data_IF_261828986320
#
_entry.id   IF_261828986320
#
_cell.length_a   1.000
_cell.length_b   1.000
_cell.length_c   1.000
_cell.angle_alpha   90.00
_cell.angle_beta   90.00
_cell.angle_gamma   90.00
#
_symmetry.space_group_name_H-M   'P 1'
#
loop_
_entity.id
_entity.type
_entity.pdbx_description
1 polymer ?
#
# COMPACT_ATOMS: atom_id res chain seq x y z
N UNK A 1 55.00 24.40 23.89
CA UNK A 1 54.03 24.78 22.79
C UNK A 1 55.17 24.29 21.35
N UNK A 2 54.98 23.18 20.76
CA UNK A 2 55.77 22.90 19.71
C UNK A 2 54.93 23.12 18.50
N UNK A 3 54.99 24.02 17.84
CA UNK A 3 54.18 24.61 16.69
C UNK A 3 55.05 23.98 15.09
N UNK A 4 53.94 23.04 14.70
CA UNK A 4 54.40 21.70 13.54
C UNK A 4 54.29 23.19 12.13
N UNK A 5 55.97 23.74 12.09
CA UNK A 5 55.50 24.48 10.86
C UNK A 5 55.35 23.53 9.39
N UNK A 6 54.05 23.56 8.73
CA UNK A 6 53.72 22.99 7.51
C UNK A 6 54.35 23.21 6.56
N UNK A 7 55.94 22.98 5.81
CA UNK A 7 56.35 24.03 4.44
C UNK A 7 55.07 24.06 3.02
N UNK A 8 55.08 25.29 2.39
CA UNK A 8 54.25 25.20 1.33
C UNK A 8 54.31 24.07 0.36
N UNK A 9 55.36 23.40 0.12
CA UNK A 9 55.55 22.45 -0.41
C UNK A 9 54.57 21.09 -0.31
N UNK A 10 54.54 21.02 0.93
CA UNK A 10 53.82 19.84 1.51
C UNK A 10 52.26 20.41 1.88
N UNK A 11 51.97 21.27 1.76
CA UNK A 11 50.69 21.79 1.77
C UNK A 11 50.14 21.82 0.28
N UNK A 12 50.76 22.42 -0.75
CA UNK A 12 50.48 21.78 -1.97
C UNK A 12 50.47 20.52 -2.62
N UNK A 13 51.22 20.19 -2.37
CA UNK A 13 51.14 18.36 -2.49
C UNK A 13 49.72 17.87 -1.67
N UNK A 14 49.56 18.35 -0.37
CA UNK A 14 48.31 17.93 0.40
C UNK A 14 46.75 18.26 -0.39
N UNK A 15 46.81 19.53 -0.86
CA UNK A 15 45.82 19.76 -1.87
C UNK A 15 46.02 19.40 -3.19
N UNK A 16 46.75 18.76 -4.27
CA UNK A 16 47.08 17.93 -5.15
C UNK A 16 46.38 16.53 -4.72
N UNK A 17 46.75 16.02 -3.79
CA UNK A 17 46.22 14.62 -3.49
C UNK A 17 44.43 14.75 -3.50
N UNK A 18 44.01 15.90 -2.28
CA UNK A 18 42.55 15.79 -1.89
C UNK A 18 41.95 16.39 -3.15
N UNK A 19 42.33 16.89 -4.72
CA UNK A 19 41.86 17.24 -5.54
C UNK A 19 41.29 16.09 -6.17
N UNK A 20 42.45 15.54 -6.63
CA UNK A 20 41.95 13.90 -7.44
C UNK A 20 40.97 13.19 -6.59
N UNK A 21 41.01 12.98 -5.34
CA UNK A 21 39.69 12.49 -4.62
C UNK A 21 38.58 13.03 -4.42
N UNK A 22 38.54 14.35 -4.80
CA UNK A 22 37.13 15.16 -4.84
C UNK A 22 36.28 14.55 -6.49
N UNK A 23 37.09 14.13 -7.49
CA UNK A 23 36.63 13.47 -8.78
C UNK A 23 36.31 12.11 -8.60
N UNK A 24 36.46 11.58 -7.81
CA UNK A 24 35.52 9.95 -7.57
C UNK A 24 34.32 10.18 -6.87
N UNK A 25 33.45 10.35 -7.93
CA UNK A 25 32.14 10.08 -7.45
C UNK A 25 31.96 8.48 -7.19
N UNK A 26 31.78 8.07 -6.11
CA UNK A 26 31.82 7.11 -5.89
C UNK A 26 30.00 6.08 -6.68
N UNK A 27 30.74 5.46 -7.89
CA UNK A 27 29.98 4.59 -8.74
C UNK A 27 28.79 4.25 -7.53
N UNK A 28 27.67 4.27 -7.53
CA UNK A 28 26.92 3.43 -6.56
C UNK A 28 26.66 2.56 -7.88
N UNK A 29 26.90 1.41 -7.73
CA UNK A 29 26.30 0.14 -8.48
C UNK A 29 25.21 -0.02 -8.14
N UNK A 30 24.06 0.31 -9.08
CA UNK A 30 22.28 -0.04 -8.71
C UNK A 30 22.54 -1.48 -8.88
N UNK A 31 23.25 -2.37 -9.21
CA UNK A 31 23.19 -3.79 -9.51
C UNK A 31 23.49 -4.59 -7.54
N UNK A 32 24.40 -3.61 -7.09
CA UNK A 32 24.69 -4.15 -5.99
C UNK A 32 23.48 -3.68 -4.94
N UNK A 33 22.81 -2.30 -5.02
CA UNK A 33 21.64 -1.94 -4.02
C UNK A 33 21.06 -3.11 -4.19
N UNK A 34 20.16 -3.80 -5.34
CA UNK A 34 19.26 -4.79 -6.05
C UNK A 34 19.63 -6.17 -4.97
N UNK A 35 20.88 -6.67 -4.97
CA UNK A 35 21.40 -8.26 -4.18
C UNK A 35 20.97 -7.42 -2.34
N UNK A 36 21.07 -6.42 -1.75
CA UNK A 36 21.05 -6.35 -0.31
C UNK A 36 19.64 -6.04 -0.19
N UNK A 37 18.87 -5.60 -0.80
CA UNK A 37 17.33 -5.38 -0.75
C UNK A 37 17.03 -6.70 -0.51
N UNK A 38 17.65 -7.68 -1.11
CA UNK A 38 17.01 -9.32 -0.46
C UNK A 38 17.69 -10.08 0.39
N UNK A 39 18.23 -9.74 0.81
CA UNK A 39 19.36 -10.65 1.37
C UNK A 39 18.81 -10.25 2.92
N UNK A 40 17.88 -10.93 3.65
CA UNK A 40 17.14 -10.62 4.96
C UNK A 40 17.55 -11.98 5.62
N UNK A 41 18.90 -12.26 5.34
CA UNK A 41 19.86 -13.72 6.28
C UNK A 41 19.15 -14.94 6.22
N UNK A 42 18.36 -15.00 4.64
CA UNK A 42 17.80 -16.39 4.36
C UNK A 42 16.44 -16.76 5.29
N UNK A 43 15.95 -15.30 5.67
CA UNK A 43 14.33 -15.21 5.76
C UNK A 43 13.31 -14.97 5.04
N UNK A 44 12.53 -15.48 4.70
CA UNK A 44 11.60 -15.33 3.44
C UNK A 44 10.34 -14.50 3.96
N UNK A 45 10.20 -13.38 3.65
CA UNK A 45 9.29 -12.47 4.40
C UNK A 45 8.03 -12.20 3.34
N UNK A 46 6.69 -13.59 4.06
CA UNK A 46 5.56 -13.03 2.94
C UNK A 46 4.24 -12.57 4.70
N UNK A 47 4.49 -11.51 4.87
CA UNK A 47 3.66 -11.06 6.18
C UNK A 47 3.03 -9.53 6.07
N UNK A 48 3.43 -8.89 4.78
CA UNK A 48 3.31 -7.33 5.06
C UNK A 48 2.31 -6.90 3.41
N UNK A 49 2.54 -7.68 2.79
CA UNK A 49 1.70 -7.36 1.69
C UNK A 49 2.86 -6.76 0.75
N UNK A 50 3.93 -6.90 0.57
CA UNK A 50 4.55 -5.68 -0.02
C UNK A 50 4.87 -6.70 -1.77
N UNK A 51 5.77 -5.73 -2.40
CA UNK A 51 5.96 -6.55 -3.44
C UNK A 51 7.15 -6.56 -3.59
N UNK A 52 7.85 -7.82 -3.99
CA UNK A 52 8.81 -8.39 -3.59
C UNK A 52 10.48 -8.04 -4.44
N UNK A 53 10.02 -7.13 -5.45
CA UNK A 53 10.54 -6.93 -6.78
C UNK A 53 10.89 -5.42 -6.54
N UNK A 54 10.28 -4.57 -5.74
CA UNK A 54 10.65 -3.73 -4.82
C UNK A 54 10.22 -2.46 -6.60
N UNK A 55 10.52 -0.66 -5.72
CA UNK A 55 10.66 -0.10 -7.22
C UNK A 55 11.18 -0.52 -8.54
N UNK A 56 10.55 0.49 -9.70
CA UNK A 56 11.27 -0.20 -11.10
C UNK A 56 12.72 0.64 -11.26
N UNK A 57 13.77 0.45 -11.71
CA UNK A 57 14.80 1.20 -12.18
C UNK A 57 14.95 2.61 -12.44
N UNK A 58 13.52 2.71 -12.94
CA UNK A 58 13.66 4.74 -13.46
C UNK A 58 13.24 5.08 -12.27
N UNK A 59 12.32 4.12 -11.55
CA UNK A 59 12.06 5.00 -9.94
C UNK A 59 13.17 5.16 -9.11
N UNK A 60 13.84 4.09 -8.94
CA UNK A 60 14.94 4.06 -8.10
C UNK A 60 16.25 4.92 -8.82
N UNK A 61 16.56 5.34 -10.00
CA UNK A 61 17.51 6.19 -10.81
C UNK A 61 16.68 7.49 -10.19
N UNK A 62 15.36 7.91 -10.48
CA UNK A 62 14.88 9.15 -9.77
C UNK A 62 15.11 9.35 -8.57
N UNK A 63 14.65 8.70 -7.69
CA UNK A 63 15.46 8.72 -6.12
C UNK A 63 17.11 9.17 -6.40
N UNK A 64 17.95 8.22 -6.64
CA UNK A 64 19.27 8.79 -6.44
C UNK A 64 19.60 10.08 -7.26
N UNK A 65 18.84 10.82 -8.44
CA UNK A 65 19.22 12.10 -8.76
C UNK A 65 18.45 12.65 -8.03
N UNK A 66 17.71 12.73 -7.08
CA UNK A 66 17.35 13.42 -6.31
C UNK A 66 17.55 13.73 -5.19
N UNK A 67 18.92 13.18 -4.37
CA UNK A 67 19.67 13.07 -3.24
C UNK A 67 19.83 14.60 -3.04
N UNK A 68 20.47 15.02 -3.61
CA UNK A 68 21.14 16.88 -3.75
C UNK A 68 19.49 17.59 -3.55
N UNK A 69 18.69 17.57 -3.92
CA UNK A 69 17.25 17.55 -3.37
C UNK A 69 16.78 17.68 -1.60
N UNK A 70 17.96 16.64 -0.96
CA UNK A 70 16.90 16.45 0.51
C UNK A 70 17.38 17.47 1.51
N UNK A 71 17.77 18.75 1.04
CA UNK A 71 17.80 20.03 1.59
C UNK A 71 16.52 21.10 1.70
N UNK A 72 15.88 20.47 0.37
CA UNK A 72 14.52 21.25 0.24
C UNK A 72 13.15 20.67 0.41
N UNK A 73 12.32 21.54 0.76
CA UNK A 73 10.64 21.43 0.75
C UNK A 73 10.43 20.85 -0.53
N UNK A 74 9.00 20.03 -0.21
CA UNK A 74 8.66 19.22 -2.35
C UNK A 74 7.84 20.29 -2.71
N UNK A 75 7.62 21.11 -2.50
CA UNK A 75 6.59 22.12 -2.93
C UNK A 75 6.15 21.96 -4.06
N UNK A 76 7.28 22.13 -5.11
CA UNK A 76 7.14 21.71 -6.93
C UNK A 76 6.95 20.38 -7.11
N UNK A 77 7.39 19.29 -7.11
CA UNK A 77 7.36 18.13 -6.55
C UNK A 77 6.34 17.49 -6.67
N UNK A 78 5.51 18.03 -5.84
CA UNK A 78 3.96 18.11 -5.11
C UNK A 78 3.12 18.27 -5.89
N UNK A 79 3.49 19.10 -6.87
CA UNK A 79 2.61 19.64 -8.00
C UNK A 79 2.59 18.89 -9.44
N UNK A 80 3.92 18.31 -9.52
CA UNK A 80 4.72 17.55 -10.46
C UNK A 80 3.17 16.17 -10.54
N UNK A 81 3.54 15.26 -9.39
CA UNK A 81 2.90 13.87 -8.90
C UNK A 81 1.27 14.18 -9.20
N UNK A 82 0.78 15.28 -8.34
CA UNK A 82 -1.04 15.57 -8.57
C UNK A 82 -1.36 15.72 -9.84
N UNK A 83 0.03 16.73 -10.67
CA UNK A 83 -0.73 16.72 -12.34
C UNK A 83 -0.63 15.24 -12.91
N UNK A 84 0.22 14.63 -12.55
CA UNK A 84 0.53 13.19 -13.21
C UNK A 84 -0.96 12.32 -12.88
N UNK A 85 -1.06 12.46 -11.52
CA UNK A 85 -2.63 11.68 -11.05
C UNK A 85 -3.71 12.26 -11.57
N UNK A 86 -3.34 12.88 -11.48
CA UNK A 86 -4.72 14.17 -12.25
C UNK A 86 -5.50 13.72 -13.30
N UNK A 87 -4.17 13.60 -14.37
CA UNK A 87 -4.42 13.51 -16.18
C UNK A 87 -4.83 11.53 -15.55
N UNK A 88 -4.35 10.88 -14.95
CA UNK A 88 -4.44 9.62 -15.20
C UNK A 88 -5.73 8.98 -14.87
N UNK A 89 -6.55 9.64 -13.73
CA UNK A 89 -7.54 9.41 -13.24
C UNK A 89 -8.82 10.26 -13.85
N UNK A 90 -8.36 10.91 -14.78
CA UNK A 90 -9.27 11.87 -15.25
C UNK A 90 -10.04 13.38 -14.40
N UNK A 91 -9.46 13.89 -13.60
CA UNK A 91 -10.23 14.41 -12.91
C UNK A 91 -8.88 16.28 -12.53
N UNK A 92 -9.60 17.27 -11.91
CA UNK A 92 -9.01 18.28 -12.13
C UNK A 92 -7.55 18.10 -10.36
N UNK A 93 -6.71 19.05 -10.59
CA UNK A 93 -5.12 19.05 -9.50
C UNK A 93 -6.02 19.08 -8.28
N UNK A 94 -7.34 20.34 -8.31
CA UNK A 94 -7.58 20.07 -6.67
C UNK A 94 -8.20 19.22 -6.45
N UNK A 95 -8.61 17.76 -6.94
CA UNK A 95 -9.52 16.60 -6.69
C UNK A 95 -8.47 15.39 -6.11
N UNK A 96 -7.33 15.78 -6.14
CA UNK A 96 -5.96 15.28 -5.69
C UNK A 96 -5.41 15.79 -4.26
N UNK A 97 -5.23 14.84 -3.43
CA UNK A 97 -4.86 15.10 -2.10
C UNK A 97 -3.42 13.62 -1.99
N UNK A 98 -1.95 14.22 -1.64
CA UNK A 98 -1.38 13.35 -1.67
C UNK A 98 -0.70 13.08 -0.05
N UNK A 99 -0.22 12.10 0.19
CA UNK A 99 0.04 11.82 1.94
C UNK A 99 1.06 10.81 1.99
N UNK A 100 1.83 10.29 3.30
CA UNK A 100 2.43 9.90 3.26
C UNK A 100 2.34 8.27 3.89
N UNK A 101 1.62 7.78 2.72
CA UNK A 101 1.19 6.50 2.44
C UNK A 101 -0.56 6.62 2.56
N UNK A 102 -1.01 5.80 1.57
CA UNK A 102 -2.59 5.72 2.38
C UNK A 102 -2.86 5.55 3.82
N UNK A 103 -1.80 5.14 4.58
CA UNK A 103 -2.57 5.60 5.95
C UNK A 103 -2.70 7.11 6.41
N UNK A 104 -1.94 7.81 6.07
CA UNK A 104 -2.02 9.31 6.26
C UNK A 104 -3.50 9.37 5.40
N UNK A 105 -4.17 9.62 4.65
CA UNK A 105 -5.19 9.45 3.59
C UNK A 105 -6.49 9.30 4.69
N UNK A 106 -5.72 7.67 5.01
CA UNK A 106 -6.87 7.05 6.01
C UNK A 106 -7.60 7.74 7.50
N UNK A 107 -6.02 8.47 7.48
CA UNK A 107 -6.23 8.71 9.23
C UNK A 107 -7.03 10.28 9.12
N UNK A 108 -6.75 11.24 7.46
CA UNK A 108 -7.03 12.47 7.43
C UNK A 108 -8.80 12.38 6.89
N UNK A 109 -9.05 11.33 6.44
CA UNK A 109 -10.81 11.11 6.61
C UNK A 109 -11.58 9.91 7.50
N UNK A 110 -11.08 9.82 9.14
CA UNK A 110 -11.41 9.18 9.94
C UNK A 110 -11.28 10.26 10.43
N UNK A 111 -10.21 11.23 10.88
CA UNK A 111 -10.40 12.81 11.36
C UNK A 111 -11.49 13.84 10.86
N UNK A 112 -11.42 14.05 10.05
CA UNK A 112 -12.29 14.99 9.33
C UNK A 112 -14.09 14.52 9.63
N UNK A 113 -14.21 13.14 9.45
CA UNK A 113 -15.82 12.62 9.05
C UNK A 113 -16.27 11.79 9.92
N UNK A 114 -15.15 11.21 11.08
CA UNK A 114 -15.29 10.55 12.00
C UNK A 114 -15.69 11.24 13.66
N UNK A 115 -16.64 10.83 14.52
CA UNK A 115 -16.35 11.94 15.97
C UNK A 115 -17.35 11.59 17.05
N UNK A 116 -17.93 11.83 17.61
CA UNK A 116 -18.57 12.40 18.51
C UNK A 116 -20.16 13.22 17.79
N UNK A 117 -19.24 14.14 17.29
CA UNK A 117 -20.50 15.28 16.93
C UNK A 117 -20.57 14.91 15.12
N UNK A 118 -19.49 14.25 14.49
CA UNK A 118 -19.41 13.74 13.03
C UNK A 118 -19.99 12.93 12.79
N UNK A 119 -20.23 11.95 13.39
CA UNK A 119 -20.98 10.40 13.30
C UNK A 119 -19.74 9.14 13.37
N UNK A 120 -20.11 7.92 13.51
CA UNK A 120 -19.48 6.74 13.16
C UNK A 120 -18.79 6.48 12.24
N UNK A 121 -17.68 5.26 12.58
CA UNK A 121 -16.95 4.80 11.22
C UNK A 121 -18.26 3.04 11.20
N UNK A 122 -18.35 2.76 9.88
CA UNK A 122 -18.83 2.01 9.53
C UNK A 122 -17.60 1.44 8.81
N UNK A 123 -17.41 -0.31 8.91
CA UNK A 123 -16.65 -0.98 8.51
C UNK A 123 -16.68 -2.41 8.09
N UNK A 124 -16.26 -3.41 7.56
CA UNK A 124 -16.48 -5.17 7.34
C UNK A 124 -15.39 -4.94 8.48
N UNK A 125 -16.08 -6.75 8.95
CA UNK A 125 -15.18 -7.19 9.56
C UNK A 125 -15.15 -9.02 8.90
N UNK A 126 -13.78 -9.34 8.99
CA UNK A 126 -12.29 -8.47 8.73
C UNK A 126 -12.43 -7.18 8.13
N UNK A 127 -11.60 -6.02 7.95
CA UNK A 127 -10.92 -5.57 7.15
C UNK A 127 -9.46 -4.81 7.63
N UNK A 128 -8.91 -4.05 6.51
CA UNK A 128 -8.06 -3.20 7.39
C UNK A 128 -8.28 -2.35 8.36
N UNK A 129 -7.78 -2.55 9.42
CA UNK A 129 -7.88 -1.87 10.68
C UNK A 129 -7.49 -0.34 10.90
N UNK A 130 -6.52 0.17 10.22
CA UNK A 130 -5.79 1.64 10.70
C UNK A 130 -6.75 2.15 10.53
N UNK A 131 -7.64 2.15 9.98
CA UNK A 131 -8.80 3.85 9.79
C UNK A 131 -9.46 3.61 11.27
N UNK A 132 -9.88 2.34 12.00
CA UNK A 132 -10.74 1.51 12.43
C UNK A 132 -10.05 2.05 14.00
N UNK A 133 -8.67 2.04 14.09
CA UNK A 133 -8.27 2.59 15.43
C UNK A 133 -8.19 4.08 15.68
N UNK A 134 -7.68 4.74 14.75
CA UNK A 134 -7.75 6.43 14.41
C UNK A 134 -9.50 6.88 14.59
N UNK A 135 -10.52 6.35 14.24
CA UNK A 135 -11.98 6.76 14.26
C UNK A 135 -11.97 6.44 15.98
N UNK A 136 -11.46 5.35 16.64
CA UNK A 136 -12.18 5.29 18.05
C UNK A 136 -11.08 5.98 18.89
N UNK A 137 -9.65 6.53 18.37
CA UNK A 137 -9.21 8.04 18.78
C UNK A 137 -9.73 8.96 18.84
N UNK A 138 -10.34 9.23 17.56
CA UNK A 138 -11.38 10.60 17.59
C UNK A 138 -12.62 10.56 18.53
N UNK A 139 -12.55 9.53 19.53
CA UNK A 139 -13.84 9.36 20.24
C UNK A 139 -15.26 8.88 19.18
N UNK A 140 -14.90 8.15 17.51
CA UNK A 140 -16.30 7.74 17.11
C UNK A 140 -16.61 6.42 17.75
N UNK A 141 -17.65 6.07 17.60
CA UNK A 141 -18.25 5.05 17.19
C UNK A 141 -18.05 3.75 16.11
N UNK A 142 -17.51 2.98 16.37
CA UNK A 142 -16.86 2.00 15.22
C UNK A 142 -18.00 0.41 14.82
N UNK A 143 -19.07 0.94 14.15
CA UNK A 143 -19.91 -0.43 13.78
C UNK A 143 -19.01 -1.08 12.74
N UNK A 144 -18.91 -2.65 13.30
CA UNK A 144 -18.31 -3.41 12.28
C UNK A 144 -19.13 -4.23 12.36
N UNK A 145 -19.44 -4.61 10.80
CA UNK A 145 -20.01 -5.46 10.07
C UNK A 145 -19.32 -6.94 9.17
N UNK A 146 -19.97 -8.00 9.72
CA UNK A 146 -19.47 -9.13 8.94
C UNK A 146 -19.41 -9.15 7.66
N UNK A 147 -18.95 -9.72 7.36
CA UNK A 147 -18.62 -10.27 5.17
C UNK A 147 -19.48 -11.19 5.19
N UNK A 148 -19.82 -11.51 3.66
CA UNK A 148 -20.81 -12.19 3.38
C UNK A 148 -20.12 -13.36 3.22
N UNK A 149 -21.11 -14.46 3.09
CA UNK A 149 -20.12 -15.71 3.03
C UNK A 149 -19.38 -16.21 2.15
N UNK A 150 -19.21 -14.85 1.10
CA UNK A 150 -18.36 -14.85 -0.32
C UNK A 150 -17.16 -14.33 0.04
N UNK A 151 -17.01 -13.65 1.46
CA UNK A 151 -16.21 -12.55 1.69
C UNK A 151 -15.99 -11.07 1.11
N UNK A 152 -17.54 -10.60 0.32
CA UNK A 152 -17.31 -9.39 -0.05
C UNK A 152 -18.26 -8.48 1.05
N UNK A 153 -18.09 -6.99 0.95
CA UNK A 153 -18.52 -5.96 1.92
C UNK A 153 -20.26 -6.88 1.91
N UNK A 154 -20.99 -6.96 3.32
CA UNK A 154 -22.62 -6.37 3.26
C UNK A 154 -22.71 -5.29 3.34
N UNK A 155 -22.99 -4.61 1.79
CA UNK A 155 -23.26 -2.97 1.98
C UNK A 155 -24.56 -3.35 2.11
N UNK A 156 -26.18 -3.79 2.31
CA UNK A 156 -27.39 -3.84 2.78
C UNK A 156 -27.42 -3.74 4.13
N UNK A 157 -26.24 -4.38 5.11
CA UNK A 157 -26.25 -3.71 6.65
C UNK A 157 -25.42 -3.03 6.39
N UNK A 158 -24.07 -2.40 6.30
CA UNK A 158 -23.13 -1.44 5.80
C UNK A 158 -24.19 -0.41 6.20
N UNK A 159 -24.61 0.46 5.40
CA UNK A 159 -25.51 1.36 5.00
C UNK A 159 -26.46 1.61 6.25
N UNK A 160 -27.34 0.85 6.59
CA UNK A 160 -28.00 1.24 7.94
C UNK A 160 -27.57 1.22 9.08
N UNK A 161 -26.30 0.81 9.36
CA UNK A 161 -25.04 0.59 10.53
C UNK A 161 -24.82 2.67 10.66
N UNK A 162 -24.82 2.91 9.23
CA UNK A 162 -24.27 4.26 9.27
C UNK A 162 -24.76 5.61 9.89
N UNK A 163 -24.54 6.30 10.86
CA UNK A 163 -25.40 7.63 11.92
C UNK A 163 -24.48 8.63 11.42
N UNK A 164 -24.71 9.07 10.06
CA UNK A 164 -23.32 9.79 9.65
C UNK A 164 -22.28 9.58 9.24
N UNK A 165 -21.43 10.39 9.61
CA UNK A 165 -20.05 9.41 9.89
C UNK A 165 -19.32 9.50 8.30
N UNK A 166 -18.84 8.28 8.04
CA UNK A 166 -17.93 7.35 7.34
C UNK A 166 -18.18 6.14 7.26
N UNK A 167 -18.45 5.49 5.89
CA UNK A 167 -18.29 4.18 5.69
C UNK A 167 -16.97 3.89 5.08
N UNK A 168 -16.29 2.55 5.44
CA UNK A 168 -14.74 2.38 4.61
C UNK A 168 -15.14 1.47 4.04
N UNK A 169 -14.81 0.95 2.68
CA UNK A 169 -14.95 -0.12 1.86
C UNK A 169 -13.66 -0.53 1.42
N UNK A 170 -12.68 -1.67 1.84
CA UNK A 170 -11.16 -1.99 1.17
C UNK A 170 -11.97 -3.27 0.13
N UNK A 171 -11.25 -2.48 -1.43
CA UNK A 171 -11.89 -3.19 -1.95
C UNK A 171 -10.87 -3.17 -3.40
N UNK A 172 -9.90 -4.15 -3.46
CA UNK A 172 -10.08 -5.38 -3.01
C UNK A 172 -9.57 -5.71 -1.62
N UNK A 173 -10.39 -6.09 -0.81
CA UNK A 173 -10.19 -6.14 0.81
C UNK A 173 -9.01 -6.84 1.59
N UNK A 174 -8.33 -6.24 2.23
CA UNK A 174 -7.29 -7.20 2.96
C UNK A 174 -8.06 -7.11 4.86
N UNK A 175 -8.14 -8.42 5.19
CA UNK A 175 -7.63 -9.50 4.85
C UNK A 175 -7.58 -10.42 3.75
N UNK A 176 -9.09 -10.49 3.59
CA UNK A 176 -9.17 -11.31 2.29
C UNK A 176 -8.98 -11.41 0.99
N UNK A 177 -8.63 -10.85 0.39
CA UNK A 177 -8.16 -10.25 -0.85
C UNK A 177 -9.62 -10.75 -1.90
N UNK A 178 -10.56 -11.06 -1.32
CA UNK A 178 -11.82 -10.76 -1.90
C UNK A 178 -12.19 -9.22 -2.59
N UNK A 179 -13.55 -9.87 -3.58
CA UNK A 179 -14.04 -7.92 -4.16
C UNK A 179 -15.36 -8.16 -3.51
N UNK A 180 -15.72 -7.13 -3.86
CA UNK A 180 -17.28 -6.57 -3.48
C UNK A 180 -17.55 -5.70 -5.07
N UNK A 181 -18.28 -7.13 -5.57
CA UNK A 181 -18.90 -7.03 -6.80
C UNK A 181 -19.49 -5.24 -7.55
N UNK A 182 -18.79 -4.87 -8.65
CA UNK A 182 -18.78 -3.57 -8.99
C UNK A 182 -20.39 -2.94 -9.21
N UNK A 183 -20.95 -3.76 -9.67
CA UNK A 183 -22.47 -3.47 -9.84
C UNK A 183 -23.48 -3.35 -8.35
N UNK A 184 -22.71 -4.13 -7.15
CA UNK A 184 -23.39 -4.18 -5.91
C UNK A 184 -22.80 -2.40 -5.27
N UNK A 185 -21.53 -2.34 -5.57
CA UNK A 185 -20.58 -1.17 -4.51
C UNK A 185 -21.16 0.09 -6.05
N UNK A 186 -21.51 -0.09 -7.10
CA UNK A 186 -22.24 1.09 -7.84
C UNK A 186 -23.28 1.58 -7.14
N UNK A 187 -24.19 0.67 -6.95
CA UNK A 187 -25.26 0.38 -6.73
C UNK A 187 -25.46 1.00 -5.11
N UNK A 188 -24.54 0.80 -4.30
CA UNK A 188 -23.89 1.14 -3.14
C UNK A 188 -24.20 2.38 -2.98
N UNK A 189 -23.02 2.85 -3.25
CA UNK A 189 -22.54 4.25 -3.85
C UNK A 189 -23.09 5.34 -4.08
N UNK A 190 -23.88 4.79 -5.07
CA UNK A 190 -25.12 5.98 -5.72
C UNK A 190 -26.77 6.17 -4.71
N UNK A 191 -27.11 5.26 -3.92
CA UNK A 191 -27.77 4.70 -3.57
C UNK A 191 -27.63 5.60 -1.64
N UNK A 192 -26.32 5.62 -1.67
CA UNK A 192 -26.01 6.23 -0.37
C UNK A 192 -26.21 7.65 0.09
N UNK A 193 -26.85 7.94 0.82
CA UNK A 193 -27.43 9.59 0.91
C UNK A 193 -26.14 10.32 1.31
N UNK A 194 -26.01 11.67 0.78
CA UNK A 194 -25.36 12.63 0.58
C UNK A 194 -24.19 13.14 2.17
N UNK A 195 -24.80 12.96 3.41
CA UNK A 195 -24.13 13.46 4.64
C UNK A 195 -23.70 12.16 5.05
N UNK A 196 -23.93 10.74 4.12
CA UNK A 196 -22.87 10.02 4.84
C UNK A 196 -21.89 9.84 4.13
N UNK A 197 -20.31 9.78 4.21
CA UNK A 197 -19.40 9.96 3.44
C UNK A 197 -19.22 8.55 2.98
N UNK A 198 -18.24 8.32 1.95
CA UNK A 198 -18.19 6.81 1.47
C UNK A 198 -16.46 7.21 1.37
N UNK A 199 -15.53 5.99 2.08
CA UNK A 199 -13.93 5.76 1.09
C UNK A 199 -14.40 4.28 0.88
N UNK A 200 -13.98 4.55 -0.21
CA UNK A 200 -13.12 3.26 -1.12
C UNK A 200 -11.87 3.21 -1.10
N UNK A 201 -10.94 2.29 -0.37
CA UNK A 201 -9.55 1.58 -0.48
C UNK A 201 -9.24 0.92 -1.36
N UNK A 202 -8.73 1.43 -2.34
CA UNK A 202 -7.89 0.97 -3.65
C UNK A 202 -6.95 0.46 -3.75
N UNK A 203 -6.15 0.20 -2.54
CA UNK A 203 -4.43 -0.02 -2.67
C UNK A 203 -4.15 -1.11 -3.16
N UNK A 204 -5.03 -1.90 -3.65
CA UNK A 204 -4.81 -3.72 -4.34
C UNK A 204 -5.24 -3.16 -5.55
N UNK A 205 -6.15 -2.38 -6.45
CA UNK A 205 -6.87 -2.28 -7.55
C UNK A 205 -5.99 -2.43 -8.42
N UNK A 206 -4.70 -2.39 -9.15
CA UNK A 206 -3.91 -2.73 -9.53
C UNK A 206 -3.47 -4.55 -10.04
N UNK A 207 -4.28 -4.96 -9.03
CA UNK A 207 -3.54 -6.62 -9.01
C UNK A 207 -4.97 -7.11 -9.29
N UNK A 208 -6.11 -6.95 -9.36
CA UNK A 208 -7.40 -6.93 -10.00
C UNK A 208 -7.73 -7.38 -11.44
N UNK A 209 -7.92 -8.63 -11.44
CA UNK A 209 -7.95 -9.34 -12.75
C UNK A 209 -9.71 -9.44 -13.34
N UNK A 210 -10.53 -9.81 -12.27
CA UNK A 210 -11.93 -10.02 -12.38
C UNK A 210 -12.72 -9.21 -13.51
N UNK A 211 -13.86 -9.69 -13.89
CA UNK A 211 -14.97 -8.89 -14.75
C UNK A 211 -15.89 -8.00 -13.80
N UNK A 212 -15.76 -8.97 -12.46
CA UNK A 212 -16.31 -7.85 -11.44
C UNK A 212 -16.18 -7.26 -10.69
N UNK A 213 -15.22 -6.67 -10.94
CA UNK A 213 -14.32 -5.34 -10.52
C UNK A 213 -14.08 -4.32 -11.14
N UNK A 214 -13.96 -3.25 -10.94
CA UNK A 214 -14.09 -2.21 -11.54
C UNK A 214 -13.91 -1.27 -10.56
N UNK A 215 -13.04 -0.05 -10.52
CA UNK A 215 -12.31 1.26 -10.29
C UNK A 215 -13.39 2.11 -9.50
N UNK A 216 -13.87 2.96 -8.73
CA UNK A 216 -15.10 3.78 -8.44
C UNK A 216 -14.23 5.23 -8.66
N UNK A 217 -13.76 5.62 -9.27
CA UNK A 217 -12.80 7.05 -9.28
C UNK A 217 -14.31 7.52 -10.80
N UNK A 218 -14.42 7.16 -11.82
CA UNK A 218 -15.32 7.15 -12.41
C UNK A 218 -16.86 7.91 -11.82
N UNK A 219 -16.96 7.37 -10.74
CA UNK A 219 -18.52 7.69 -10.17
C UNK A 219 -18.19 9.03 -9.38
N UNK A 220 -16.90 9.78 -8.87
CA UNK A 220 -16.62 10.80 -8.15
C UNK A 220 -17.50 11.65 -8.66
N UNK A 221 -17.84 12.22 -10.35
CA UNK A 221 -18.42 13.30 -11.06
C UNK A 221 -19.71 13.36 -10.18
N UNK A 222 -20.55 12.22 -9.98
CA UNK A 222 -22.27 12.17 -9.38
C UNK A 222 -22.28 12.40 -8.01
N UNK A 223 -21.34 11.68 -7.20
CA UNK A 223 -21.01 11.36 -5.83
C UNK A 223 -20.39 11.87 -5.21
N UNK A 224 -20.64 13.21 -4.62
CA UNK A 224 -19.65 13.58 -3.75
C UNK A 224 -19.16 13.90 -2.06
N UNK A 225 -19.94 12.98 -1.81
CA UNK A 225 -19.38 11.86 -1.07
C UNK A 225 -18.59 10.89 -0.73
N UNK A 226 -17.86 10.25 -2.42
CA UNK A 226 -16.91 9.49 -2.50
C UNK A 226 -15.77 9.83 -2.65
N UNK A 227 -15.06 9.38 -1.76
CA UNK A 227 -13.57 9.26 -1.88
C UNK A 227 -12.99 8.33 -1.98
N UNK A 228 -11.43 7.74 -3.01
CA UNK A 228 -11.26 7.04 -3.62
C UNK A 228 -9.50 6.91 -2.40
N UNK A 229 -8.94 6.00 -1.98
CA UNK A 229 -7.78 5.84 -1.45
C UNK A 229 -6.83 5.15 -2.27
N UNK A 230 -5.92 5.03 -2.57
CA UNK A 230 -4.65 4.62 -2.81
C UNK A 230 -2.99 4.79 -2.89
N UNK A 231 -2.48 3.92 -3.16
CA UNK A 231 -0.81 3.96 -2.87
C UNK A 231 0.23 3.18 -3.63
N UNK A 232 1.30 3.86 -3.89
CA UNK A 232 2.63 3.61 -4.08
C UNK A 232 2.78 2.31 -3.57
N UNK A 233 2.68 2.07 -2.28
CA UNK A 233 2.83 0.81 -1.50
C UNK A 233 3.00 -0.67 -2.66
N UNK A 234 2.18 -1.29 -3.11
CA UNK A 234 2.17 -2.24 -3.82
C UNK A 234 2.60 -2.35 -5.15
N UNK A 235 1.79 -2.17 -5.66
CA UNK A 235 2.27 -3.08 -7.24
C UNK A 235 3.91 -2.26 -7.57
N UNK A 236 3.77 -0.42 -7.50
CA UNK A 236 4.95 0.62 -7.68
C UNK A 236 6.12 -0.05 -6.68
N UNK A 237 5.51 -1.19 -5.10
CA UNK A 237 6.79 -1.71 -4.91
C UNK A 237 7.67 -0.27 -3.61
N UNK A 238 6.92 0.67 -3.44
CA UNK A 238 7.42 1.71 -2.87
C UNK A 238 6.95 1.81 -1.40
N UNK A 239 7.08 0.23 -0.59
CA UNK A 239 5.89 0.66 0.80
C UNK A 239 6.79 1.66 2.04
N UNK A 240 8.48 1.49 1.59
CA UNK A 240 8.72 2.13 2.50
C UNK A 240 9.03 3.59 2.38
N UNK A 241 9.08 3.60 1.24
CA UNK A 241 9.03 5.99 0.88
C UNK A 241 7.34 6.42 1.09
N UNK A 242 6.43 5.91 1.36
CA UNK A 242 5.63 6.13 1.79
C UNK A 242 4.99 7.06 1.01
N UNK A 243 4.17 6.99 0.28
CA UNK A 243 3.56 7.64 -1.21
C UNK A 243 2.27 6.96 -1.09
N UNK A 244 1.44 7.92 -0.92
CA UNK A 244 -0.61 7.55 -1.27
C UNK A 244 -0.86 9.15 -1.59
N UNK A 245 -2.39 8.64 -2.09
CA UNK A 245 -3.30 9.46 -2.48
C UNK A 245 -4.19 9.76 -2.56
N UNK A 246 -5.33 10.13 -2.40
CA UNK A 246 -6.76 10.08 -2.64
C UNK A 246 -7.39 11.07 -3.57
N UNK A 247 -8.61 10.85 -4.32
CA UNK A 247 -9.33 11.08 -5.46
C UNK A 247 -10.68 11.43 -4.86
N UNK A 248 -10.81 12.76 -4.38
CA UNK A 248 -12.19 13.11 -4.37
C UNK A 248 -12.89 14.38 -4.73
N UNK A 249 -14.22 14.79 -4.54
CA UNK A 249 -14.60 16.23 -5.08
C UNK A 249 -13.96 17.68 -4.40
N UNK A 250 -13.21 18.45 -5.18
CA UNK A 250 -12.78 19.29 -4.88
C UNK A 250 -13.29 20.05 -3.38
N UNK A 251 -14.95 19.91 -2.86
CA UNK A 251 -15.07 20.20 -1.40
C UNK A 251 -15.09 19.80 -0.48
N UNK A 252 -14.59 18.39 -0.66
CA UNK A 252 -14.35 17.18 -0.30
C UNK A 252 -12.92 17.58 0.33
N UNK A 253 -11.80 17.46 -0.58
CA UNK A 253 -10.31 17.96 -0.22
C UNK A 253 -10.49 19.27 0.29
N UNK A 254 -10.97 20.35 0.36
CA UNK A 254 -11.46 21.49 0.99
C UNK A 254 -11.58 21.24 2.77
N UNK A 255 -12.38 20.01 2.90
CA UNK A 255 -12.99 19.22 4.47
C UNK A 255 -11.39 19.35 4.93
N UNK A 256 -10.78 18.25 4.26
CA UNK A 256 -9.84 17.50 4.76
C UNK A 256 -8.54 18.35 4.64
N UNK A 257 -7.91 18.90 4.21
CA UNK A 257 -7.20 20.13 3.99
C UNK A 257 -6.03 20.41 5.11
N UNK A 258 -7.02 21.07 6.19
CA UNK A 258 -7.15 21.52 7.43
C UNK A 258 -6.47 20.57 8.26
N UNK A 259 -6.36 19.61 8.16
CA UNK A 259 -6.04 18.07 9.17
C UNK A 259 -4.69 17.09 8.39
N UNK A 260 -4.41 18.21 7.36
CA UNK A 260 -3.17 17.44 6.50
C UNK A 260 -2.02 17.95 7.11
N UNK A 261 -1.03 17.01 7.62
CA UNK A 261 0.17 17.51 7.24
C UNK A 261 0.86 18.19 6.36
N UNK A 262 1.59 19.42 6.53
CA UNK A 262 2.33 20.10 5.34
C UNK A 262 3.65 19.26 4.92
N UNK A 263 3.87 18.99 3.56
CA UNK A 263 4.62 18.75 3.30
C UNK A 263 5.03 17.44 3.63
N UNK A 264 3.71 16.38 3.87
CA UNK A 264 3.97 14.62 4.58
C UNK A 264 4.53 14.07 3.68
N UNK A 265 4.95 14.00 2.69
CA UNK A 265 5.39 13.25 1.32
C UNK A 265 6.78 14.10 1.29
N UNK A 266 7.83 12.87 1.12
CA UNK A 266 9.39 13.37 0.88
C UNK A 266 9.88 12.98 0.04
N UNK A 267 10.58 13.84 -0.52
CA UNK A 267 11.32 14.11 -1.76
C UNK A 267 11.57 13.07 -2.85
N UNK A 268 12.02 12.04 -2.10
CA UNK A 268 12.43 10.62 -3.18
C UNK A 268 11.25 10.06 -3.78
N UNK A 269 10.59 9.92 -2.55
CA UNK A 269 8.99 9.43 -3.10
C UNK A 269 8.44 9.69 -3.86
N UNK A 270 8.58 11.39 -4.25
CA UNK A 270 7.36 12.20 -5.30
C UNK A 270 8.54 11.66 -6.31
N UNK A 271 10.22 11.47 -6.38
CA UNK A 271 10.45 11.51 -7.44
C UNK A 271 10.82 10.28 -8.49
N UNK A 272 10.54 9.36 -6.92
CA UNK A 272 9.90 7.90 -7.52
C UNK A 272 8.44 7.58 -7.76
N UNK A 273 7.77 8.18 -7.39
CA UNK A 273 6.63 8.20 -8.06
C UNK A 273 6.09 9.14 -9.15
N UNK A 274 6.96 10.34 -9.41
CA UNK A 274 6.53 10.59 -10.62
C UNK A 274 7.23 9.83 -11.71
N UNK A 275 8.66 9.24 -11.32
CA UNK A 275 9.04 8.21 -12.70
C UNK A 275 8.51 6.98 -12.43
N UNK A 276 7.75 6.41 -12.08
CA UNK A 276 7.03 5.25 -11.91
C UNK A 276 5.78 5.60 -12.65
N UNK A 277 4.90 7.09 -12.76
CA UNK A 277 3.72 6.74 -13.34
C UNK A 277 3.91 7.40 -14.78
N UNK A 278 5.73 7.51 -15.12
CA UNK A 278 5.63 7.85 -16.82
C UNK A 278 6.77 6.18 -16.74
N UNK A 279 6.48 5.00 -16.61
CA UNK A 279 7.01 4.09 -16.88
C UNK A 279 5.92 3.00 -17.11
N UNK A 280 5.42 2.79 -17.96
CA UNK A 280 4.29 1.93 -18.77
C UNK A 280 3.94 0.67 -18.54
N UNK A 281 5.48 -0.09 -18.47
CA UNK A 281 5.77 -1.20 -17.79
C UNK A 281 5.62 -1.70 -16.33
N UNK A 282 5.92 -0.98 -15.58
CA UNK A 282 5.58 -1.23 -14.23
C UNK A 282 4.33 -1.78 -13.87
N UNK A 283 3.49 -1.58 -13.99
CA UNK A 283 1.86 -2.12 -13.30
C UNK A 283 2.23 -3.31 -14.45
N UNK A 284 2.26 -3.59 -15.71
CA UNK A 284 2.19 -4.55 -16.02
C UNK A 284 2.57 -5.69 -15.68
N UNK A 285 4.19 -5.56 -15.39
CA UNK A 285 5.29 -6.66 -15.39
C UNK A 285 4.84 -6.80 -13.90
N UNK A 286 4.44 -6.17 -12.85
CA UNK A 286 4.17 -6.54 -11.11
C UNK A 286 2.78 -7.00 -11.09
N UNK A 287 1.67 -6.91 -12.68
CA UNK A 287 0.57 -7.87 -12.14
C UNK A 287 1.08 -9.37 -12.31
N UNK A 288 1.75 -9.53 -14.10
CA UNK A 288 2.39 -10.20 -14.62
C UNK A 288 3.15 -11.69 -13.67
N UNK A 289 3.99 -11.07 -12.91
CA UNK A 289 4.91 -11.41 -12.30
C UNK A 289 4.14 -12.18 -10.72
N UNK A 290 3.43 -10.85 -9.84
CA UNK A 290 1.93 -11.47 -8.99
C UNK A 290 1.31 -12.80 -9.50
N UNK A 291 0.70 -12.27 -10.73
CA UNK A 291 -0.38 -13.80 -11.27
C UNK A 291 0.50 -14.91 -11.13
N UNK A 292 1.57 -14.87 -11.81
CA UNK A 292 2.26 -16.17 -12.12
C UNK A 292 2.17 -17.11 -10.76
N UNK A 293 2.95 -16.38 -10.08
CA UNK A 293 3.54 -16.57 -8.59
C UNK A 293 2.22 -17.29 -7.71
N UNK A 294 1.56 -16.10 -7.87
CA UNK A 294 -0.23 -16.80 -7.05
C UNK A 294 -0.69 -18.13 -7.65
N UNK A 295 -0.35 -18.14 -8.90
CA UNK A 295 -1.29 -19.41 -9.45
C UNK A 295 -0.68 -20.83 -9.05
N UNK A 296 1.32 -20.67 -9.36
CA UNK A 296 2.00 -21.68 -8.67
C UNK A 296 1.09 -22.08 -7.30
N UNK A 297 1.60 -20.94 -6.53
CA UNK A 297 1.34 -21.15 -5.17
C UNK A 297 -0.19 -22.05 -4.75
N UNK A 298 -1.81 -21.59 -5.18
CA UNK A 298 -2.46 -22.29 -5.70
C UNK A 298 -2.73 -23.23 -5.71
N UNK A 299 -2.28 -23.43 -7.01
CA UNK A 299 -1.95 -24.85 -7.59
C UNK A 299 -1.54 -25.98 -6.40
N UNK A 300 -0.26 -25.63 -6.22
CA UNK A 300 0.61 -26.36 -4.85
C UNK A 300 -0.32 -26.78 -3.82
N UNK A 301 -0.90 -25.56 -3.41
CA UNK A 301 -2.07 -25.20 -2.09
C UNK A 301 -3.08 -26.62 -2.42
N UNK A 302 -4.02 -26.37 -3.52
CA UNK A 302 -5.04 -27.27 -4.30
C UNK A 302 -4.48 -28.71 -4.06
N UNK A 303 -3.32 -29.24 -4.47
CA UNK A 303 -2.85 -30.45 -4.59
C UNK A 303 -2.97 -31.17 -3.40
N UNK A 304 -2.15 -30.09 -2.36
CA UNK A 304 -1.87 -30.66 -1.04
C UNK A 304 -3.30 -30.64 -0.36
N UNK A 305 -4.62 -30.22 -0.93
CA UNK A 305 -6.07 -30.43 -0.07
C UNK A 305 -6.48 -29.13 0.20
N UNK A 306 -5.69 -28.33 0.22
CA UNK A 306 -6.31 -26.74 1.24
C UNK A 306 -6.67 -25.69 0.18
N UNK A 307 -7.59 -24.91 0.59
CA UNK A 307 -8.29 -24.30 -0.04
C UNK A 307 -7.93 -22.72 0.34
N UNK A 308 -8.19 -21.41 -0.58
CA UNK A 308 -8.18 -20.44 -0.76
C UNK A 308 -9.21 -19.35 -0.67
N UNK A 309 -9.17 -18.62 -0.59
CA UNK A 309 -10.45 -17.26 -0.93
C UNK A 309 -9.60 -16.53 -1.93
N UNK A 310 -10.68 -16.62 -3.24
CA UNK A 310 -10.31 -15.92 -4.22
C UNK A 310 -9.86 -14.78 -4.60
N UNK A 311 -8.58 -14.24 -4.72
CA UNK A 311 -7.83 -13.50 -4.37
C UNK A 311 -7.54 -12.47 -5.46
N UNK A 312 -8.01 -11.32 -5.30
CA UNK A 312 -7.36 -9.83 -6.53
C UNK A 312 -6.49 -8.95 -5.88
N UNK A 313 -5.63 -9.54 -5.49
CA UNK A 313 -4.31 -8.40 -4.70
C UNK A 313 -3.12 -9.48 -4.64
N UNK A 314 -1.77 -8.54 -4.00
CA UNK A 314 -0.93 -9.49 -3.83
C UNK A 314 -0.55 -10.52 -2.54
N UNK A 315 -1.72 -10.66 -2.04
CA UNK A 315 -1.46 -11.81 -1.30
C UNK A 315 -2.86 -12.92 -1.56
N UNK A 316 -2.76 -13.74 -0.45
CA UNK A 316 -3.52 -15.63 -0.40
C UNK A 316 -4.19 -15.55 1.16
N UNK A 317 -5.54 -15.88 1.49
CA UNK A 317 -5.62 -16.26 2.44
C UNK A 317 -6.17 -17.73 2.28
N UNK A 318 -5.20 -18.92 3.16
CA UNK A 318 -5.45 -20.05 2.84
C UNK A 318 -6.57 -21.01 4.16
N UNK A 319 -6.95 -21.36 4.08
CA UNK A 319 -7.92 -22.27 4.98
C UNK A 319 -7.31 -23.29 5.88
N UNK A 320 -6.37 -23.16 6.67
CA UNK A 320 -5.58 -24.02 7.09
C UNK A 320 -6.81 -25.41 8.20
N UNK A 321 -8.02 -25.55 7.97
CA UNK A 321 -8.69 -26.02 9.27
C UNK A 321 -8.58 -26.47 10.47
N UNK A 322 -7.86 -25.61 10.93
CA UNK A 322 -7.28 -25.03 12.09
C UNK A 322 -6.64 -24.25 12.69
N UNK A 323 -6.78 -23.47 13.79
CA UNK A 323 -5.91 -22.82 14.53
C UNK A 323 -4.65 -22.13 13.52
N UNK A 324 -4.58 -21.43 13.03
CA UNK A 324 -2.96 -20.60 12.69
C UNK A 324 -2.18 -20.15 13.64
N UNK A 325 -2.47 -19.74 14.68
CA UNK A 325 -1.22 -19.86 15.86
C UNK A 325 -0.16 -20.37 15.82
N UNK A 326 -0.39 -21.60 15.96
CA UNK A 326 0.88 -22.63 16.43
C UNK A 326 1.62 -22.96 14.66
N UNK A 327 0.73 -22.52 13.52
CA UNK A 327 1.26 -22.93 12.16
C UNK A 327 2.25 -21.43 11.86
N UNK A 328 1.69 -20.09 12.10
CA UNK A 328 2.12 -19.19 12.11
C UNK A 328 3.78 -19.07 13.11
N UNK A 329 4.10 -19.72 14.20
CA UNK A 329 5.38 -20.22 14.62
C UNK A 329 5.86 -21.47 14.05
N UNK A 330 5.28 -21.87 14.10
CA UNK A 330 6.25 -23.44 12.92
C UNK A 330 6.85 -22.84 11.67
N UNK A 331 5.73 -21.56 10.78
CA UNK A 331 6.22 -21.03 9.69
C UNK A 331 7.67 -20.16 9.78
N UNK A 332 7.60 -19.47 10.71
CA UNK A 332 8.26 -18.31 11.38
C UNK A 332 9.84 -19.73 12.12
N UNK A 333 9.79 -21.03 12.41
CA UNK A 333 10.76 -21.70 12.86
C UNK A 333 11.56 -22.23 11.67
N UNK A 334 10.92 -21.99 10.54
CA UNK A 334 11.25 -22.37 9.21
C UNK A 334 11.55 -21.17 8.41
N UNK A 335 12.19 -20.08 9.04
CA UNK A 335 12.82 -18.95 8.72
C UNK A 335 11.41 -18.09 7.28
N UNK A 336 10.62 -18.67 7.37
CA UNK A 336 9.43 -18.17 6.78
C UNK A 336 8.12 -17.32 7.33
N UNK A 337 7.91 -15.66 7.00
CA UNK A 337 7.52 -15.16 8.31
C UNK A 337 6.27 -14.74 7.19
N UNK A 338 4.85 -14.96 7.78
CA UNK A 338 3.65 -15.54 7.25
C UNK A 338 2.62 -14.14 7.65
N UNK A 339 1.72 -13.64 7.66
CA UNK A 339 0.83 -12.69 7.97
C UNK A 339 0.38 -13.21 9.19
N UNK A 340 -0.12 -12.51 9.82
CA UNK A 340 -0.43 -12.72 11.46
C UNK A 340 -1.79 -13.32 11.95
N UNK A 341 -2.12 -13.18 12.98
CA UNK A 341 -3.63 -14.09 13.26
C UNK A 341 -4.67 -12.56 13.31
N UNK A 342 -5.81 -12.93 12.04
CA UNK A 342 -6.87 -11.97 12.23
C UNK A 342 -8.34 -13.04 13.15
N UNK A 343 -8.64 -12.13 14.19
CA UNK A 343 -9.40 -12.96 15.07
C UNK A 343 -10.72 -13.22 14.44
N UNK A 344 -11.11 -12.48 13.53
CA UNK A 344 -12.52 -12.66 12.97
C UNK A 344 -11.88 -14.07 11.77
N UNK A 345 -11.13 -14.34 11.32
CA UNK A 345 -10.54 -15.92 10.71
C UNK A 345 -9.59 -16.63 11.35
N UNK A 346 -9.79 -16.97 12.32
CA UNK A 346 -8.92 -17.79 13.25
C UNK A 346 -8.07 -19.02 12.33
N UNK A 347 -8.63 -19.09 11.51
CA UNK A 347 -8.49 -20.81 11.07
C UNK A 347 -7.33 -20.39 9.69
N UNK A 348 -7.73 -19.00 9.04
CA UNK A 348 -6.71 -18.64 7.78
C UNK A 348 -5.98 -17.93 7.62
N UNK A 349 -4.92 -18.32 7.03
CA UNK A 349 -3.09 -17.80 7.05
C UNK A 349 -3.11 -16.72 5.98
N UNK A 350 -2.85 -15.65 6.34
CA UNK A 350 -2.66 -14.89 5.25
C UNK A 350 -1.10 -14.88 5.12
N UNK A 351 -0.76 -15.20 3.37
CA UNK A 351 0.57 -15.05 3.08
C UNK A 351 0.48 -14.45 1.81
N UNK A 352 1.97 -13.40 1.84
CA UNK A 352 1.93 -12.10 1.00
C UNK A 352 2.50 -13.18 -0.25
N UNK A 353 2.37 -12.72 -1.69
CA UNK A 353 3.08 -13.51 -2.83
C UNK A 353 3.68 -12.75 -3.12
N UNK A 354 5.49 -13.41 -2.99
CA UNK A 354 6.44 -13.53 -3.22
C UNK A 354 7.62 -13.50 -4.33
N UNK A 355 8.68 -13.92 -4.52
CA UNK A 355 9.20 -14.36 -6.09
C UNK A 355 9.05 -15.60 -6.21
N UNK A 356 8.97 -16.14 -7.19
CA UNK A 356 9.07 -17.50 -7.50
C UNK A 356 9.97 -18.58 -6.55
N UNK A 357 11.16 -18.36 -6.00
CA UNK A 357 11.64 -19.28 -5.37
C UNK A 357 11.23 -18.89 -3.80
N UNK A 358 10.63 -17.48 -3.68
CA UNK A 358 10.49 -17.96 -2.03
C UNK A 358 8.98 -18.31 -1.87
N UNK A 359 8.29 -18.27 -2.61
CA UNK A 359 6.73 -19.02 -2.91
C UNK A 359 7.45 -20.84 -2.88
N UNK A 360 8.49 -21.10 -3.48
CA UNK A 360 8.89 -22.29 -3.70
C UNK A 360 9.03 -23.09 -2.11
N UNK A 361 9.84 -22.01 -1.77
CA UNK A 361 10.31 -22.13 -0.29
C UNK A 361 9.13 -21.85 0.76
N UNK A 362 7.77 -21.40 0.71
CA UNK A 362 6.80 -20.94 1.49
C UNK A 362 6.05 -22.48 1.33
N UNK A 363 5.79 -22.61 0.31
CA UNK A 363 5.12 -24.27 -0.02
C UNK A 363 5.71 -25.46 0.31
N UNK A 364 7.09 -25.72 0.78
CA UNK A 364 7.86 -26.88 0.99
C UNK A 364 7.64 -26.75 2.90
N UNK A 365 8.00 -25.54 3.06
CA UNK A 365 7.60 -25.13 4.80
C UNK A 365 6.57 -25.49 5.29
N UNK A 366 5.11 -25.23 4.49
CA UNK A 366 3.78 -25.60 4.58
C UNK A 366 3.20 -26.49 4.62
N UNK A 367 3.84 -27.16 4.03
CA UNK A 367 3.24 -28.67 4.01
C UNK A 367 4.01 -29.68 4.36
N UNK A 368 5.01 -29.27 5.41
CA UNK A 368 5.84 -29.94 6.58
C UNK A 368 5.71 -29.50 7.62
N UNK A 369 4.91 -27.86 8.46
CA UNK A 369 3.86 -27.51 9.09
C UNK A 369 2.71 -27.72 9.64
N UNK A 370 2.27 -28.08 8.23
CA UNK A 370 0.29 -28.10 7.79
C UNK A 370 0.41 -30.16 8.08
N UNK A 371 1.28 -30.56 8.26
CA UNK A 371 0.84 -32.16 8.22
C UNK A 371 0.29 -32.53 9.14
#
# INVERSE_FOLDING_TARGET
>A
MNTISISRRKFAQLLGAGAAAALARPAFSSAKLSEHIGATGGVVRLSANENPYGPSPKALKAMTDSFGLACRYPDEHNNVVIDKLAKLNGVNHDQILLGDGSSEILKLCAETFTGKERGNLVAADPTFEAILEQAKTNGAEVAKVPLTPTFAHDLPKMRPAAKGGLIYVCNPNNPTASITPKDQLRDFITKTPRETMILVDEAYFHYADSLDYESVVPLLKDNPNLIVARTFSKVYGMAGLRCGYCVAQKETMERMRPYQMWDSVNIMALAAASASLDDPDQVSNGQRLNSEAKMFVISELATAGYKTIPSQANFIMIDCRQSVVPLIKAMKEQNVHVGRLFPALPNHMRVTIGKKPEMETFVSAFKQVAA
#
